data_IF_877769062989
#
_entry.id   IF_877769062989
#
_cell.length_a   1.000
_cell.length_b   1.000
_cell.length_c   1.000
_cell.angle_alpha   90.00
_cell.angle_beta   90.00
_cell.angle_gamma   90.00
#
_symmetry.space_group_name_H-M   'P 1'
#
loop_
_entity.id
_entity.type
_entity.pdbx_description
1 polymer ?
#
# COMPACT_ATOMS: atom_id res chain seq x y z
N UNK A 1 13.60 -7.60 -16.65
CA UNK A 1 12.33 -8.06 -17.26
C UNK A 1 11.49 -7.49 -15.91
N UNK A 2 10.23 -6.48 -16.72
CA UNK A 2 9.55 -5.92 -16.34
C UNK A 2 7.83 -7.20 -16.11
N UNK A 3 7.31 -7.25 -14.99
CA UNK A 3 6.08 -8.21 -15.15
C UNK A 3 5.41 -8.28 -16.37
N UNK A 4 4.76 -9.56 -16.46
CA UNK A 4 3.95 -8.97 -17.91
C UNK A 4 2.27 -8.87 -17.53
N UNK A 5 2.12 -9.40 -16.59
CA UNK A 5 0.50 -8.87 -16.92
C UNK A 5 0.13 -9.44 -14.99
N UNK A 6 0.32 -7.93 -14.18
CA UNK A 6 -0.49 -8.11 -12.67
C UNK A 6 -1.65 -8.10 -12.75
N UNK A 7 -2.81 -7.94 -13.48
CA UNK A 7 -4.18 -7.09 -12.82
C UNK A 7 -5.00 -7.74 -12.65
N UNK A 8 -4.89 -9.26 -12.83
CA UNK A 8 -6.35 -10.23 -12.58
C UNK A 8 -6.51 -10.49 -11.38
N UNK A 9 -5.39 -10.59 -10.65
CA UNK A 9 -5.92 -10.66 -8.92
C UNK A 9 -5.17 -9.43 -7.36
N UNK A 10 -4.47 -8.64 -8.43
CA UNK A 10 -4.49 -7.46 -7.33
C UNK A 10 -5.42 -6.88 -7.04
N UNK A 11 -6.57 -6.66 -8.02
CA UNK A 11 -7.78 -5.54 -8.06
C UNK A 11 -8.75 -5.93 -6.80
N UNK A 12 -8.67 -7.20 -6.66
CA UNK A 12 -9.91 -7.54 -5.25
C UNK A 12 -9.35 -7.23 -4.15
N UNK A 13 -7.86 -7.30 -3.71
CA UNK A 13 -6.62 -7.12 -2.61
C UNK A 13 -6.91 -6.01 -2.28
N UNK A 14 -6.49 -4.76 -3.71
CA UNK A 14 -6.38 -3.40 -3.87
C UNK A 14 -7.68 -2.76 -3.42
N UNK A 15 -8.70 -3.34 -3.73
CA UNK A 15 -10.24 -2.61 -3.33
C UNK A 15 -10.71 -3.09 -2.04
N UNK A 16 -10.12 -4.09 -1.50
CA UNK A 16 -10.13 -4.23 -0.04
C UNK A 16 -9.30 -3.12 1.17
N UNK A 17 -7.79 -3.05 0.44
CA UNK A 17 -6.87 -2.31 1.13
C UNK A 17 -7.50 -0.48 1.54
N UNK A 18 -8.30 -0.34 -0.30
CA UNK A 18 -8.95 1.03 0.14
C UNK A 18 -9.76 1.18 0.98
N UNK A 19 -11.27 0.02 1.15
CA UNK A 19 -12.60 0.21 1.50
C UNK A 19 -12.03 0.23 3.01
N UNK A 20 -10.74 -0.74 3.83
CA UNK A 20 -10.77 -0.61 4.85
C UNK A 20 -9.41 0.50 5.27
N UNK A 21 -8.65 1.56 4.22
CA UNK A 21 -8.30 2.98 4.68
C UNK A 21 -9.69 3.92 4.64
N UNK A 22 -10.29 3.81 3.82
CA UNK A 22 -11.55 4.75 3.45
C UNK A 22 -12.24 4.30 4.92
N UNK A 23 -12.22 3.46 5.19
CA UNK A 23 -13.20 3.26 6.55
C UNK A 23 -12.56 3.61 8.12
N UNK A 24 -11.23 3.58 8.18
CA UNK A 24 -10.22 4.28 9.13
C UNK A 24 -10.41 5.25 9.38
N UNK A 25 -10.73 6.37 7.93
CA UNK A 25 -10.55 7.81 7.83
C UNK A 25 -12.08 7.85 8.05
N UNK A 26 -12.80 7.91 7.70
CA UNK A 26 -14.50 7.93 8.11
C UNK A 26 -14.17 7.86 9.17
N UNK A 27 -14.65 6.63 9.91
CA UNK A 27 -14.81 6.52 11.48
C UNK A 27 -13.41 7.76 12.19
N UNK A 28 -12.49 8.16 11.69
CA UNK A 28 -11.92 9.11 12.42
C UNK A 28 -12.94 10.71 12.04
N UNK A 29 -13.73 11.07 11.06
CA UNK A 29 -14.13 12.10 10.49
C UNK A 29 -15.40 12.07 11.56
N UNK A 30 -16.16 11.04 11.53
CA UNK A 30 -17.22 10.99 12.39
C UNK A 30 -17.23 11.63 13.89
N UNK A 31 -15.76 11.83 14.21
CA UNK A 31 -15.59 11.55 15.90
C UNK A 31 -14.77 13.07 15.92
N UNK A 32 -15.13 13.86 15.13
CA UNK A 32 -14.44 15.40 14.79
C UNK A 32 -14.32 16.19 16.00
N UNK A 33 -14.39 15.53 17.61
CA UNK A 33 -14.43 16.48 18.71
C UNK A 33 -14.25 15.52 20.21
N UNK A 34 -13.40 14.10 19.76
CA UNK A 34 -13.49 13.30 20.98
C UNK A 34 -12.14 13.32 21.16
N UNK A 35 -11.73 12.80 22.47
CA UNK A 35 -10.59 12.62 23.58
C UNK A 35 -9.61 11.80 22.43
N UNK A 36 -8.27 12.47 22.15
CA UNK A 36 -7.66 11.77 21.37
C UNK A 36 -7.20 12.37 19.97
N UNK A 37 -8.59 13.29 19.05
CA UNK A 37 -8.70 13.49 17.72
C UNK A 37 -7.59 14.14 17.43
N UNK A 38 -6.64 15.26 18.28
CA UNK A 38 -5.87 15.95 17.46
C UNK A 38 -4.32 14.77 17.19
N UNK A 39 -4.22 14.18 18.41
CA UNK A 39 -3.39 12.68 18.21
C UNK A 39 -3.78 12.11 16.77
N UNK A 40 -5.53 11.86 16.96
CA UNK A 40 -5.25 11.20 15.64
C UNK A 40 -5.09 12.00 14.29
N UNK A 41 -5.77 12.90 13.81
CA UNK A 41 -5.50 14.11 13.30
C UNK A 41 -4.44 14.36 12.63
N UNK A 42 -3.40 14.30 13.59
CA UNK A 42 -1.90 14.48 13.19
C UNK A 42 -1.36 13.18 12.47
N UNK A 43 -1.93 12.33 12.55
CA UNK A 43 -1.66 10.70 12.11
C UNK A 43 -2.27 11.02 10.52
N UNK A 44 -3.54 11.18 10.21
CA UNK A 44 -4.33 11.45 9.05
C UNK A 44 -3.28 12.18 8.07
N UNK A 45 -3.24 13.54 8.74
CA UNK A 45 -3.04 14.77 8.12
C UNK A 45 -1.39 14.46 7.90
N UNK A 46 -0.27 13.68 8.48
CA UNK A 46 1.04 13.27 8.28
C UNK A 46 1.15 12.48 7.22
N UNK A 47 -0.43 12.11 6.74
CA UNK A 47 -0.36 11.06 5.10
C UNK A 47 -0.90 11.90 4.25
N UNK A 48 -1.48 12.75 4.48
CA UNK A 48 -1.74 13.60 3.38
C UNK A 48 -0.84 14.84 3.03
N UNK A 49 0.05 15.21 3.97
CA UNK A 49 0.76 16.03 3.52
C UNK A 49 1.83 15.35 3.03
N UNK A 50 2.28 13.91 3.01
CA UNK A 50 3.03 13.33 2.15
C UNK A 50 2.93 12.87 0.87
N UNK A 51 1.52 12.60 0.77
CA UNK A 51 1.05 12.26 -0.34
C UNK A 51 1.37 13.78 -1.53
N UNK A 52 0.62 14.85 -1.05
CA UNK A 52 0.86 16.76 -1.59
C UNK A 52 2.39 16.65 -2.15
N UNK A 53 3.59 16.06 -0.99
CA UNK A 53 4.60 17.07 -1.22
C UNK A 53 5.24 15.80 -2.46
N UNK A 54 5.03 14.60 -2.46
CA UNK A 54 5.66 13.63 -3.06
C UNK A 54 4.59 13.95 -4.49
N UNK A 55 3.34 13.86 -4.71
CA UNK A 55 2.78 14.99 -5.73
C UNK A 55 3.46 16.64 -7.05
N UNK A 56 3.88 16.95 -5.84
CA UNK A 56 4.17 18.25 -5.75
C UNK A 56 5.48 18.04 -6.34
N UNK A 57 6.36 17.40 -6.29
CA UNK A 57 8.44 16.53 -6.29
C UNK A 57 7.85 16.66 -7.63
N UNK A 58 7.07 15.37 -7.51
CA UNK A 58 6.70 14.78 -9.20
C UNK A 58 6.50 15.42 -10.22
N UNK A 59 5.22 16.38 -9.51
CA UNK A 59 4.98 17.36 -11.06
C UNK A 59 5.95 18.81 -11.22
N UNK A 60 7.12 19.03 -10.13
CA UNK A 60 8.20 20.14 -10.39
C UNK A 60 9.36 19.06 -11.49
N UNK A 61 9.63 17.86 -11.28
CA UNK A 61 10.12 17.32 -11.97
C UNK A 61 9.74 17.47 -13.66
N UNK A 62 8.65 16.34 -13.63
CA UNK A 62 8.19 16.21 -14.87
C UNK A 62 6.79 16.42 -15.48
N UNK A 63 6.62 17.46 -15.06
CA UNK A 63 5.56 18.53 -15.40
C UNK A 63 4.27 18.32 -14.67
N UNK A 64 2.86 19.01 -15.22
CA UNK A 64 1.49 18.43 -14.54
C UNK A 64 0.66 17.60 -15.43
N UNK A 65 1.51 17.43 -16.74
CA UNK A 65 0.62 16.43 -17.57
C UNK A 65 1.05 15.10 -17.03
N UNK A 66 1.34 14.67 -15.70
CA UNK A 66 1.33 13.26 -15.57
C UNK A 66 0.24 13.28 -14.72
N UNK A 67 -0.61 14.27 -14.44
CA UNK A 67 -1.55 14.37 -13.47
C UNK A 67 -3.28 14.17 -15.00
N UNK A 68 -2.98 14.37 -15.89
CA UNK A 68 -4.35 14.37 -16.81
C UNK A 68 -4.50 13.54 -17.51
N UNK A 69 -3.45 12.06 -17.23
CA UNK A 69 -3.80 10.68 -18.03
C UNK A 69 -4.14 9.68 -17.12
N UNK A 70 -4.76 10.31 -15.42
CA UNK A 70 -5.20 9.38 -15.21
C UNK A 70 -7.09 9.72 -15.04
N UNK A 71 -6.92 11.04 -15.12
CA UNK A 71 -8.65 11.17 -15.61
C UNK A 71 -9.40 10.01 -16.65
N UNK A 72 -8.61 9.95 -17.60
CA UNK A 72 -9.19 8.67 -18.39
C UNK A 72 -9.15 7.37 -18.46
N UNK A 73 -9.23 7.13 -17.20
CA UNK A 73 -9.67 5.32 -16.95
C UNK A 73 -10.30 5.74 -16.79
N UNK A 74 -11.17 4.29 -17.76
CA UNK A 74 -12.62 4.04 -17.55
C UNK A 74 -13.23 2.75 -16.52
N UNK A 75 -12.92 4.01 -15.23
CA UNK A 75 -13.56 2.83 -13.78
C UNK A 75 -15.05 3.06 -13.94
N UNK A 76 -16.08 3.47 -14.90
CA UNK A 76 -17.64 3.35 -14.65
C UNK A 76 -17.60 2.60 -16.10
N UNK A 77 -18.25 1.57 -15.57
CA UNK A 77 -19.13 0.56 -16.16
C UNK A 77 -19.54 -1.06 -15.97
N UNK A 78 -20.60 -1.41 -15.63
CA UNK A 78 -20.67 -2.22 -14.61
C UNK A 78 -20.59 -3.92 -15.21
N UNK A 79 -20.13 -4.54 -14.53
CA UNK A 79 -19.73 -6.52 -14.86
C UNK A 79 -20.63 -6.55 -13.85
N UNK A 80 -21.46 -6.61 -14.01
CA UNK A 80 -22.85 -8.08 -13.98
C UNK A 80 -22.32 -9.42 -13.91
N UNK A 81 -21.82 -10.10 -12.83
CA UNK A 81 -21.33 -11.33 -13.06
C UNK A 81 -22.26 -12.11 -12.48
N UNK A 82 -22.17 -12.95 -13.61
CA UNK A 82 -23.71 -14.52 -12.65
C UNK A 82 -22.67 -15.26 -11.47
N UNK A 83 -23.60 -15.91 -10.61
CA UNK A 83 -23.06 -16.39 -9.66
C UNK A 83 -22.49 -18.10 -10.28
N UNK A 84 -21.16 -18.02 -9.91
CA UNK A 84 -20.47 -18.94 -10.40
C UNK A 84 -20.52 -20.28 -8.75
N UNK A 85 -21.22 -21.56 -9.29
CA UNK A 85 -21.57 -22.46 -8.01
C UNK A 85 -21.01 -22.29 -6.95
N UNK A 86 -21.46 -21.92 -6.01
CA UNK A 86 -21.16 -21.98 -4.25
C UNK A 86 -21.13 -23.68 -4.02
N UNK A 87 -20.01 -24.39 -4.23
CA UNK A 87 -20.05 -25.43 -3.56
C UNK A 87 -18.96 -26.40 -3.16
N UNK A 88 -18.24 -25.35 -2.30
CA UNK A 88 -17.02 -26.38 -1.95
C UNK A 88 -16.29 -26.05 -0.02
N UNK A 89 -16.67 -25.88 0.74
CA UNK A 89 -16.10 -26.08 1.84
C UNK A 89 -15.13 -25.73 2.49
N UNK A 90 -15.13 -24.73 3.40
CA UNK A 90 -14.63 -24.66 4.57
C UNK A 90 -15.02 -23.34 5.37
N UNK A 91 -15.26 -23.22 6.75
CA UNK A 91 -16.31 -22.03 7.48
C UNK A 91 -14.54 -20.96 7.89
N UNK A 92 -13.73 -21.50 7.65
CA UNK A 92 -12.25 -20.73 8.63
C UNK A 92 -11.61 -19.78 8.20
N UNK A 93 -11.32 -19.41 6.42
CA UNK A 93 -10.33 -19.40 5.32
C UNK A 93 -10.71 -18.13 5.41
N UNK A 94 -10.21 -16.57 5.73
CA UNK A 94 -10.48 -15.46 5.28
C UNK A 94 -10.57 -15.48 3.53
N UNK A 95 -11.76 -14.71 3.23
CA UNK A 95 -11.87 -14.97 1.83
C UNK A 95 -10.63 -14.67 0.34
N UNK A 96 -9.71 -13.64 1.20
CA UNK A 96 -8.55 -13.34 0.55
C UNK A 96 -7.76 -14.53 0.34
N UNK A 97 -7.62 -15.16 1.21
CA UNK A 97 -6.94 -17.30 1.46
C UNK A 97 -7.64 -17.70 0.08
N UNK A 98 -8.70 -17.67 -0.23
CA UNK A 98 -9.76 -18.27 -0.94
C UNK A 98 -9.29 -17.89 -2.29
N UNK A 99 -9.16 -16.69 -2.59
CA UNK A 99 -8.83 -16.50 -3.86
C UNK A 99 -7.91 -16.08 -4.68
N UNK A 100 -6.95 -16.41 -3.06
CA UNK A 100 -5.03 -16.68 -3.39
C UNK A 100 -4.73 -17.63 -4.46
N UNK A 101 -5.53 -19.13 -4.09
CA UNK A 101 -4.74 -20.53 -4.22
C UNK A 101 -3.80 -19.88 -5.49
N UNK A 102 -4.16 -19.71 -6.68
CA UNK A 102 -3.86 -20.61 -7.90
C UNK A 102 -3.25 -18.98 -8.83
N UNK A 103 -2.69 -18.23 -7.91
CA UNK A 103 -2.24 -16.67 -8.55
C UNK A 103 -0.33 -16.74 -8.31
N UNK A 104 -0.21 -16.48 -9.43
CA UNK A 104 1.80 -15.55 -9.10
C UNK A 104 0.99 -14.14 -9.08
N UNK A 105 2.08 -13.80 -8.12
CA UNK A 105 2.22 -12.76 -7.54
C UNK A 105 3.65 -12.35 -7.97
N UNK A 106 3.61 -10.91 -8.20
CA UNK A 106 5.05 -10.00 -8.39
C UNK A 106 5.61 -9.99 -6.80
N UNK A 107 7.05 -10.82 -6.80
CA UNK A 107 7.50 -11.03 -5.36
C UNK A 107 7.70 -9.67 -4.03
N UNK A 108 7.76 -8.65 -4.65
CA UNK A 108 7.69 -7.29 -3.94
C UNK A 108 6.35 -7.28 -3.08
N UNK A 109 5.81 -7.18 -4.08
CA UNK A 109 3.89 -6.98 -3.58
C UNK A 109 3.28 -7.82 -2.50
N UNK A 110 3.89 -9.61 -2.67
CA UNK A 110 3.76 -10.70 -2.33
C UNK A 110 4.01 -10.66 -0.60
N UNK A 111 5.46 -9.91 -0.66
CA UNK A 111 6.07 -9.59 0.52
C UNK A 111 5.33 -8.56 1.71
N UNK A 112 5.07 -7.17 0.90
CA UNK A 112 4.44 -6.53 1.41
C UNK A 112 2.78 -7.01 2.24
N UNK A 113 2.27 -7.72 1.37
CA UNK A 113 1.07 -8.36 1.79
C UNK A 113 1.15 -9.30 2.61
N UNK A 114 2.52 -10.01 2.83
CA UNK A 114 2.61 -10.83 3.84
C UNK A 114 2.96 -10.33 5.33
N UNK A 115 3.34 -9.11 5.02
CA UNK A 115 3.85 -8.13 6.81
C UNK A 115 2.29 -7.52 6.95
N UNK A 116 1.76 -6.75 5.65
CA UNK A 116 0.66 -5.89 6.02
C UNK A 116 -0.81 -6.70 6.90
N UNK A 117 -0.71 -7.89 6.26
CA UNK A 117 -2.46 -8.44 6.61
C UNK A 117 -2.31 -8.73 8.16
N UNK A 118 -1.23 -9.63 8.91
CA UNK A 118 -0.73 -9.46 10.35
C UNK A 118 -0.73 -8.35 10.98
N UNK A 119 0.19 -7.33 10.47
CA UNK A 119 0.18 -5.68 11.04
C UNK A 119 -0.54 -5.14 11.13
N UNK A 120 -2.11 -5.21 10.60
CA UNK A 120 -3.33 -4.58 10.34
C UNK A 120 -4.33 -5.23 11.05
N UNK A 121 -4.37 -6.63 10.90
CA UNK A 121 -4.81 -7.24 11.87
C UNK A 121 -4.59 -7.05 13.39
N UNK A 122 -3.71 -7.39 13.84
CA UNK A 122 -3.05 -6.81 15.01
C UNK A 122 -3.38 -5.17 15.47
N UNK A 123 -3.18 -4.12 14.66
CA UNK A 123 -3.49 -2.71 14.64
C UNK A 123 -4.52 -2.38 15.05
N UNK A 124 -5.54 -2.81 14.07
CA UNK A 124 -6.94 -2.81 14.25
C UNK A 124 -7.54 -3.11 15.06
N UNK A 125 -7.04 -4.72 15.42
CA UNK A 125 -8.15 -5.44 17.01
C UNK A 125 -7.54 -4.55 18.21
N UNK A 126 -6.04 -4.10 17.95
CA UNK A 126 -5.57 -3.27 19.77
C UNK A 126 -6.34 -1.85 19.87
N UNK A 127 -6.47 -1.23 18.23
CA UNK A 127 -6.82 -0.13 18.42
C UNK A 127 -8.41 -0.02 18.62
N UNK A 128 -9.44 -1.12 18.03
CA UNK A 128 -10.40 -1.11 18.81
C UNK A 128 -10.96 -1.14 20.13
N UNK A 129 -9.73 -1.92 21.12
CA UNK A 129 -9.72 -1.87 22.20
C UNK A 129 -9.11 -0.44 23.45
N UNK A 130 -7.80 -0.03 22.20
CA UNK A 130 -7.28 0.93 22.91
C UNK A 130 -6.81 2.31 22.21
N UNK A 131 -7.77 3.43 21.99
CA UNK A 131 -7.67 4.59 20.88
C UNK A 131 -6.41 4.57 21.00
N UNK A 132 -4.93 4.40 20.44
CA UNK A 132 -3.56 5.26 20.57
C UNK A 132 -3.16 5.71 19.22
N UNK A 133 -2.66 6.69 18.86
CA UNK A 133 -1.87 7.07 17.68
C UNK A 133 -0.93 6.64 16.49
N UNK A 134 -0.59 5.77 17.96
CA UNK A 134 0.17 4.88 16.93
C UNK A 134 0.04 3.28 16.39
N UNK A 135 -0.68 3.10 16.68
CA UNK A 135 -1.89 1.83 16.88
C UNK A 135 -2.77 2.12 15.20
N UNK A 136 -3.21 3.65 15.01
CA UNK A 136 -4.18 4.20 14.03
C UNK A 136 -2.62 4.18 13.23
N UNK A 137 -2.01 4.86 13.30
CA UNK A 137 -0.56 4.94 12.12
C UNK A 137 -0.25 3.43 11.51
N UNK A 138 -0.02 2.68 12.46
CA UNK A 138 0.02 1.22 12.15
C UNK A 138 -0.81 0.92 11.19
N UNK A 139 -2.03 1.12 11.30
CA UNK A 139 -3.51 0.31 10.56
C UNK A 139 -3.26 1.11 9.09
N UNK A 140 -3.12 2.51 9.32
CA UNK A 140 -2.85 3.26 7.80
C UNK A 140 -1.98 2.62 7.28
N UNK A 141 -0.71 2.62 7.65
CA UNK A 141 -0.14 2.50 6.90
C UNK A 141 0.31 0.76 6.29
N UNK A 142 0.20 0.10 7.21
CA UNK A 142 -0.41 -1.06 6.92
C UNK A 142 -1.54 -2.05 5.12
N UNK A 143 -2.20 -0.59 5.27
CA UNK A 143 -2.46 -0.81 3.91
C UNK A 143 -2.03 0.15 3.09
N UNK A 144 -1.49 1.19 3.49
CA UNK A 144 -0.92 1.84 2.02
C UNK A 144 0.62 1.42 1.58
N UNK A 145 1.23 0.62 2.28
CA UNK A 145 2.22 0.25 1.76
C UNK A 145 1.89 -0.99 0.95
N UNK A 146 1.34 -2.04 0.63
CA UNK A 146 0.93 -2.91 -0.78
C UNK A 146 0.12 -2.07 -1.58
N UNK A 147 -0.76 -1.08 -1.36
CA UNK A 147 -1.47 0.05 -2.21
C UNK A 147 -0.49 0.68 -3.04
N UNK A 148 0.38 1.40 -2.52
CA UNK A 148 1.75 1.60 -2.76
C UNK A 148 2.49 1.31 -3.61
N UNK A 149 3.00 0.02 -3.30
CA UNK A 149 3.55 -1.51 -3.98
C UNK A 149 2.81 -1.57 -5.40
N UNK A 150 2.01 -1.86 -5.43
CA UNK A 150 0.91 -2.60 -6.47
C UNK A 150 0.30 -1.14 -7.27
N UNK A 151 0.17 0.18 -6.89
CA UNK A 151 0.35 1.39 -7.80
C UNK A 151 1.41 1.81 -9.01
N UNK A 152 2.68 1.49 -8.07
CA UNK A 152 4.00 1.21 -8.88
C UNK A 152 3.94 0.28 -9.82
N UNK A 153 3.78 -0.80 -9.46
CA UNK A 153 4.23 -1.77 -10.29
C UNK A 153 2.48 -2.12 -11.58
N UNK A 154 1.86 -1.36 -11.27
CA UNK A 154 0.56 -1.04 -12.35
C UNK A 154 1.34 -0.17 -13.43
N UNK A 155 1.87 1.25 -13.03
CA UNK A 155 3.08 2.25 -13.37
C UNK A 155 3.96 1.35 -14.62
N UNK A 156 4.48 0.67 -14.03
CA UNK A 156 5.84 -0.25 -14.59
C UNK A 156 5.15 -0.92 -16.11
N UNK A 157 4.10 -1.31 -15.96
CA UNK A 157 3.47 -1.97 -16.94
C UNK A 157 2.92 -0.96 -18.03
N UNK A 158 2.58 0.77 -18.04
CA UNK A 158 2.64 1.46 -18.75
C UNK A 158 3.89 1.63 -19.36
N UNK A 159 4.05 2.10 -20.47
CA UNK A 159 5.10 2.59 -21.32
C UNK A 159 5.21 4.14 -22.21
N UNK A 160 4.43 5.05 -21.06
CA UNK A 160 4.32 5.96 -21.07
C UNK A 160 5.97 6.69 -20.74
N UNK A 161 5.88 7.72 -21.34
CA UNK A 161 6.85 9.12 -20.87
C UNK A 161 7.45 8.59 -18.86
N UNK A 162 6.66 8.76 -18.33
CA UNK A 162 6.50 9.10 -16.57
C UNK A 162 6.58 8.23 -16.33
N UNK A 163 5.73 7.42 -16.83
CA UNK A 163 5.46 5.77 -15.51
C UNK A 163 7.04 5.17 -15.26
N UNK A 164 8.04 5.47 -15.58
CA UNK A 164 9.18 4.95 -14.31
C UNK A 164 9.52 5.95 -12.94
N UNK A 165 9.06 7.22 -13.34
CA UNK A 165 8.78 8.49 -12.50
C UNK A 165 7.91 7.87 -11.62
N UNK A 166 6.48 8.12 -12.06
CA UNK A 166 5.75 7.56 -10.97
C UNK A 166 6.13 6.35 -10.13
N UNK A 167 6.72 5.09 -10.77
CA UNK A 167 6.47 4.06 -9.96
C UNK A 167 7.48 4.11 -9.26
N UNK A 168 8.70 4.79 -9.65
CA UNK A 168 9.82 5.38 -8.36
C UNK A 168 8.94 5.96 -7.25
N UNK A 169 8.51 6.81 -7.61
CA UNK A 169 7.52 7.47 -6.65
C UNK A 169 6.54 7.10 -5.40
N UNK A 170 5.74 6.22 -6.42
CA UNK A 170 5.29 5.26 -5.75
C UNK A 170 5.93 4.25 -4.44
N UNK A 171 6.81 4.13 -4.98
CA UNK A 171 8.23 2.96 -4.07
C UNK A 171 8.41 3.88 -3.18
N UNK A 172 8.96 4.64 -3.22
CA UNK A 172 9.22 5.70 -2.29
C UNK A 172 8.21 6.33 -1.11
N UNK A 173 6.98 6.36 -1.58
CA UNK A 173 5.61 6.33 -0.37
C UNK A 173 5.92 5.06 0.25
N UNK A 174 5.86 4.07 -0.44
CA UNK A 174 5.68 2.78 0.07
C UNK A 174 6.69 2.41 1.44
N UNK A 175 8.52 3.06 1.35
CA UNK A 175 8.85 2.79 2.06
C UNK A 175 9.00 3.98 3.42
N UNK A 176 8.91 5.03 3.01
CA UNK A 176 7.71 5.85 3.79
C UNK A 176 7.14 5.61 5.01
N UNK A 177 5.74 5.07 4.52
CA UNK A 177 4.69 4.44 5.04
C UNK A 177 5.32 2.88 5.87
N UNK A 178 6.04 2.21 4.92
CA UNK A 178 6.74 1.13 6.02
C UNK A 178 7.80 1.41 7.50
N UNK A 179 8.32 2.68 7.55
CA UNK A 179 9.61 3.01 7.86
C UNK A 179 8.23 4.23 9.31
N UNK A 180 7.41 4.35 8.99
CA UNK A 180 6.61 5.07 10.06
C UNK A 180 5.75 3.79 10.76
N UNK A 181 5.34 2.58 10.02
CA UNK A 181 4.61 1.70 10.25
C UNK A 181 5.73 0.60 11.70
N UNK A 182 7.10 0.62 11.39
CA UNK A 182 7.71 0.46 12.01
C UNK A 182 8.25 0.68 13.57
N UNK A 183 8.54 2.26 12.84
CA UNK A 183 9.09 2.87 14.32
C UNK A 183 7.54 2.81 14.91
N UNK A 184 6.55 3.26 14.99
CA UNK A 184 5.32 3.04 15.79
C UNK A 184 5.32 1.98 16.42
N UNK A 185 5.30 0.50 15.47
CA UNK A 185 5.56 -1.03 16.18
C UNK A 185 6.50 -0.79 17.03
N UNK A 186 7.77 -0.07 17.42
CA UNK A 186 9.23 -0.57 18.08
C UNK A 186 8.66 0.97 19.67
N UNK A 187 7.83 1.95 18.87
CA UNK A 187 7.60 3.05 20.08
C UNK A 187 6.20 2.08 20.90
N UNK A 188 5.74 1.03 20.33
CA UNK A 188 4.78 0.52 21.33
C UNK A 188 5.27 -0.52 22.03
N UNK A 189 6.45 -1.45 21.07
CA UNK A 189 7.58 -2.21 22.12
C UNK A 189 8.13 -1.72 23.68
N UNK A 190 8.77 -0.51 23.26
CA UNK A 190 9.05 -0.11 24.30
C UNK A 190 8.53 0.53 25.16
N UNK A 191 7.45 0.88 25.30
CA UNK A 191 6.11 1.07 25.61
C UNK A 191 5.82 0.01 26.53
N UNK A 192 6.00 -1.22 25.95
CA UNK A 192 5.42 -2.59 26.91
C UNK A 192 3.92 -2.50 26.48
N UNK A 193 3.84 -1.92 25.26
CA UNK A 193 2.23 -2.20 24.65
C UNK A 193 2.14 -2.92 23.45
N UNK A 194 3.06 -3.65 23.03
CA UNK A 194 3.32 -4.11 21.40
C UNK A 194 3.69 -5.84 21.98
N UNK A 195 2.70 -6.58 22.26
CA UNK A 195 2.28 -8.24 22.70
C UNK A 195 3.69 -8.80 22.31
N UNK A 196 4.20 -9.72 23.27
CA UNK A 196 5.90 -10.75 22.90
C UNK A 196 5.41 -11.54 21.35
N UNK A 197 4.61 -12.09 21.05
CA UNK A 197 4.05 -12.58 19.84
C UNK A 197 3.87 -12.18 18.22
N UNK A 198 4.03 -10.33 18.84
CA UNK A 198 3.72 -9.27 17.21
C UNK A 198 4.86 -8.90 17.55
N UNK A 199 6.00 -9.02 18.20
CA UNK A 199 7.73 -8.19 18.09
C UNK A 199 8.08 -8.89 16.50
N UNK A 200 7.51 -10.34 16.22
CA UNK A 200 7.87 -10.20 15.23
C UNK A 200 7.66 -9.55 13.77
N UNK A 201 6.83 -8.29 13.98
CA UNK A 201 5.89 -7.06 12.44
C UNK A 201 7.16 -6.87 12.39
N UNK A 202 8.09 -6.42 13.40
CA UNK A 202 8.93 -5.20 13.46
C UNK A 202 10.09 -5.75 12.29
N UNK A 203 10.76 -7.24 12.39
CA UNK A 203 11.73 -8.08 11.57
C UNK A 203 10.85 -8.34 10.25
N UNK A 204 9.27 -8.32 10.17
CA UNK A 204 8.99 -9.23 8.87
C UNK A 204 9.07 -7.77 8.02
N UNK A 205 9.57 -6.26 8.71
CA UNK A 205 9.29 -5.17 7.58
C UNK A 205 10.63 -5.33 6.95
N UNK A 206 11.91 -5.42 7.36
CA UNK A 206 12.89 -5.78 6.73
C UNK A 206 12.96 -6.28 5.18
N UNK A 207 12.24 -7.52 5.09
CA UNK A 207 12.39 -8.27 3.88
C UNK A 207 11.90 -6.93 2.71
N UNK A 208 10.19 -6.61 3.24
CA UNK A 208 9.91 -5.55 2.45
C UNK A 208 10.62 -4.59 1.90
N UNK A 209 11.16 -3.77 3.26
CA UNK A 209 12.21 -2.89 2.55
C UNK A 209 13.31 -3.06 2.06
N UNK A 210 13.71 -3.99 1.59
CA UNK A 210 14.79 -4.69 0.93
C UNK A 210 14.45 -4.72 -0.82
N UNK A 211 12.96 -5.89 -0.37
CA UNK A 211 12.25 -6.29 -1.61
C UNK A 211 11.73 -4.53 -2.77
N UNK A 212 11.48 -3.90 -1.94
CA UNK A 212 11.03 -2.48 -2.44
C UNK A 212 12.21 -1.49 -2.78
N UNK A 213 13.22 -1.31 -2.17
CA UNK A 213 14.63 -1.12 -2.29
C UNK A 213 15.28 -1.84 -3.59
N UNK A 214 15.24 -2.81 -3.85
CA UNK A 214 15.81 -3.59 -5.14
C UNK A 214 14.61 -3.25 -6.10
N UNK A 215 13.21 -3.43 -5.78
CA UNK A 215 12.35 -2.52 -7.32
C UNK A 215 12.92 -1.52 -7.63
N UNK A 216 13.08 -0.35 -6.79
CA UNK A 216 13.71 1.10 -7.27
C UNK A 216 15.01 0.92 -7.56
N UNK A 217 15.80 0.13 -7.82
CA UNK A 217 17.44 -0.40 -8.36
C UNK A 217 16.91 -0.26 -9.88
N UNK A 218 15.93 -1.16 -9.71
CA UNK A 218 15.61 -1.89 -11.54
C UNK A 218 14.86 -0.86 -11.99
N UNK A 219 14.17 0.34 -11.61
CA UNK A 219 13.53 1.08 -12.33
C UNK A 219 15.03 2.64 -12.36
N UNK A 220 16.30 2.71 -11.34
CA UNK A 220 17.22 3.27 -11.46
C UNK A 220 17.95 3.06 -13.01
N UNK A 221 17.85 1.86 -13.38
CA UNK A 221 18.90 0.90 -13.80
C UNK A 221 18.15 0.80 -15.42
N UNK A 222 16.82 0.63 -15.31
CA UNK A 222 16.05 0.71 -16.66
C UNK A 222 16.12 2.04 -17.37
N UNK A 223 15.86 3.37 -16.45
CA UNK A 223 15.92 4.66 -17.12
C UNK A 223 17.01 5.07 -17.65
N UNK A 224 18.31 4.94 -16.70
CA UNK A 224 19.81 5.06 -17.58
C UNK A 224 19.84 4.37 -18.95
N UNK A 225 19.08 2.65 -18.91
CA UNK A 225 18.97 2.07 -20.31
C UNK A 225 18.38 3.07 -21.22
N UNK A 226 17.08 3.50 -21.05
CA UNK A 226 16.42 3.74 -22.15
C UNK A 226 17.07 5.16 -22.24
N UNK A 227 17.28 6.18 -21.64
CA UNK A 227 18.50 7.36 -21.68
C UNK A 227 20.02 7.06 -23.06
N UNK A 228 20.28 6.05 -22.69
CA UNK A 228 21.55 5.38 -23.23
C UNK A 228 21.28 4.35 -24.46
N UNK A 229 20.13 4.18 -25.07
CA UNK A 229 19.69 3.88 -26.14
C UNK A 229 19.04 5.01 -27.48
N UNK A 230 20.07 5.53 -28.21
CA UNK A 230 19.43 6.57 -28.96
C UNK A 230 18.32 5.40 -29.76
N UNK A 231 17.30 6.68 -30.24
CA UNK A 231 16.12 6.02 -31.08
C UNK A 231 16.77 6.20 -32.69
N UNK A 232 16.80 5.16 -32.94
CA UNK A 232 17.30 4.89 -34.72
C UNK A 232 16.27 5.28 -35.65
#
# INVERSE_FOLDING_TARGET
MLPEYPWGSRRDELAVLEEDFDDLCRAHEERESGPGFEAEEAVVREQADTEDASEAELTAKIGPGWLEESEDCPHHDGHEHEPADATAHGPDMPVLEFLRRDLEREPTYERALAWAGPAFRFAKAAYAKERHPQLLRVCLNACLVPMKVSYALNELAHEDAYSLDVADKELELAQAYLSRATASLESLRAAGRLPAEQEGLIALAAPVAEAVTEARSRIARERKRRQDTPLI
#
